data_IF_442132006800
#
_entry.id   IF_442132006800
#
_cell.length_a   1.000
_cell.length_b   1.000
_cell.length_c   1.000
_cell.angle_alpha   90.00
_cell.angle_beta   90.00
_cell.angle_gamma   90.00
#
_symmetry.space_group_name_H-M   'P 1'
#
loop_
_entity.id
_entity.type
_entity.pdbx_description
1 polymer ?
#
# COMPACT_ATOMS: atom_id res chain seq x y z
N UNK A 1 -4.95 -2.08 14.69
CA UNK A 1 -4.04 -2.85 15.56
C UNK A 1 -3.28 -3.34 15.75
N UNK A 2 -2.07 -3.49 16.34
CA UNK A 2 -1.95 -4.70 15.74
C UNK A 2 -1.01 -5.56 14.95
N UNK A 3 -0.74 -4.29 13.85
CA UNK A 3 0.47 -5.19 12.88
C UNK A 3 1.83 -5.52 13.47
N UNK A 4 2.04 -4.71 13.97
CA UNK A 4 3.99 -5.20 14.50
C UNK A 4 4.19 -6.61 14.92
N UNK A 5 3.56 -6.95 15.95
CA UNK A 5 3.62 -8.44 16.67
C UNK A 5 3.30 -9.50 15.48
N UNK A 6 2.68 -8.87 14.89
CA UNK A 6 1.85 -10.04 14.22
C UNK A 6 2.79 -10.60 12.70
N UNK A 7 3.52 -9.45 12.08
CA UNK A 7 4.35 -9.76 11.34
C UNK A 7 6.16 -10.11 11.86
N UNK A 8 5.71 -10.43 12.71
CA UNK A 8 7.40 -10.48 13.43
C UNK A 8 6.93 -11.65 14.29
N UNK A 9 6.71 -11.49 15.49
CA UNK A 9 6.46 -12.65 16.63
C UNK A 9 5.68 -13.57 15.96
N UNK A 10 4.66 -13.33 15.30
CA UNK A 10 3.52 -14.16 14.83
C UNK A 10 4.05 -15.35 13.93
N UNK A 11 4.72 -14.56 12.79
CA UNK A 11 5.53 -15.29 11.61
C UNK A 11 6.28 -16.08 11.92
N UNK A 12 7.71 -15.80 13.20
CA UNK A 12 8.30 -16.80 13.34
C UNK A 12 7.78 -17.63 14.27
N UNK A 13 6.89 -17.65 15.43
CA UNK A 13 6.00 -18.46 16.04
C UNK A 13 5.06 -19.63 14.65
N UNK A 14 4.61 -19.56 13.84
CA UNK A 14 4.27 -20.16 12.74
C UNK A 14 5.73 -21.23 11.75
N UNK A 15 6.14 -20.37 11.59
CA UNK A 15 7.60 -20.89 11.37
C UNK A 15 8.18 -22.06 12.17
N UNK A 16 8.63 -21.71 13.67
CA UNK A 16 8.85 -22.62 14.54
C UNK A 16 7.95 -23.62 14.77
N UNK A 17 6.35 -23.79 14.92
CA UNK A 17 5.55 -24.42 15.24
C UNK A 17 5.39 -25.65 13.86
N UNK A 18 6.07 -25.80 12.59
CA UNK A 18 5.61 -26.41 11.74
C UNK A 18 6.85 -26.99 10.89
N UNK A 19 6.38 -28.10 10.53
CA UNK A 19 7.42 -28.89 9.80
C UNK A 19 7.80 -27.87 8.47
N UNK A 20 9.55 -27.51 8.01
CA UNK A 20 10.37 -26.77 7.64
C UNK A 20 9.67 -27.01 6.24
N UNK A 21 8.69 -28.26 5.40
CA UNK A 21 8.39 -27.73 3.91
C UNK A 21 7.25 -26.94 3.99
N UNK A 22 6.52 -26.89 5.35
CA UNK A 22 5.34 -26.42 5.20
C UNK A 22 5.21 -25.13 5.83
N UNK A 23 6.15 -24.43 6.89
CA UNK A 23 6.34 -23.07 6.64
C UNK A 23 6.13 -21.92 5.90
N UNK A 24 6.35 -22.31 4.59
CA UNK A 24 6.17 -21.32 3.59
C UNK A 24 4.92 -20.92 3.60
N UNK A 25 3.90 -22.10 3.91
CA UNK A 25 2.57 -22.34 3.23
C UNK A 25 1.85 -21.71 4.50
N UNK A 26 2.16 -21.74 5.52
CA UNK A 26 1.28 -21.44 6.70
C UNK A 26 1.48 -19.71 6.96
N UNK A 27 2.65 -19.27 6.28
CA UNK A 27 3.23 -18.10 7.07
C UNK A 27 2.09 -17.23 5.66
N UNK A 28 2.87 -17.87 3.94
CA UNK A 28 1.02 -17.37 3.27
C UNK A 28 0.15 -17.02 3.58
N UNK A 29 -0.67 -18.23 4.20
CA UNK A 29 -2.03 -17.97 4.54
C UNK A 29 -2.27 -16.57 5.58
N UNK A 30 -1.07 -16.64 6.15
CA UNK A 30 -1.38 -15.62 7.29
C UNK A 30 -1.05 -14.23 6.51
N UNK A 31 -0.24 -13.87 5.61
CA UNK A 31 0.18 -13.12 4.73
C UNK A 31 -1.88 -13.10 3.61
N UNK A 32 -1.49 -13.83 3.49
CA UNK A 32 -3.30 -13.60 2.59
C UNK A 32 -4.39 -13.24 2.96
N UNK A 33 -4.37 -13.73 4.61
CA UNK A 33 -5.75 -12.62 5.50
C UNK A 33 -5.40 -11.68 5.86
N UNK A 34 -3.80 -11.11 6.30
CA UNK A 34 -3.98 -9.77 6.36
C UNK A 34 -4.05 -9.07 4.87
N UNK A 35 -3.95 -9.55 3.62
CA UNK A 35 -4.53 -8.81 2.03
C UNK A 35 -5.79 -8.68 2.26
N UNK A 36 -6.88 -10.03 2.49
CA UNK A 36 -8.52 -9.62 2.12
C UNK A 36 -8.68 -8.63 3.47
N UNK A 37 -8.15 -8.82 4.50
CA UNK A 37 -8.83 -7.69 5.78
C UNK A 37 -9.19 -6.19 4.73
N UNK A 38 -8.09 -5.93 4.03
CA UNK A 38 -7.94 -4.07 3.03
C UNK A 38 -9.04 -4.52 2.28
N UNK A 39 -8.78 -5.45 1.46
CA UNK A 39 -10.17 -5.46 0.46
C UNK A 39 -11.55 -5.47 0.85
N UNK A 40 -12.33 -6.54 1.59
CA UNK A 40 -13.34 -6.49 2.05
C UNK A 40 -13.46 -5.07 2.74
N UNK A 41 -12.65 -4.69 3.28
CA UNK A 41 -13.13 -2.99 3.85
C UNK A 41 -13.34 -2.42 3.00
N UNK A 42 -12.94 -2.24 2.11
CA UNK A 42 -12.66 -1.26 0.70
C UNK A 42 -13.89 -1.54 0.43
N UNK A 43 -14.73 -2.72 0.17
CA UNK A 43 -15.96 -3.12 -0.92
C UNK A 43 -17.10 -2.40 0.60
N UNK A 44 -16.89 -2.88 1.96
CA UNK A 44 -17.88 -2.52 2.64
C UNK A 44 -18.00 -0.89 2.90
N UNK A 45 -16.89 -0.35 3.02
CA UNK A 45 -16.41 1.12 2.63
C UNK A 45 -17.59 2.21 1.23
N UNK A 46 -17.05 0.97 0.23
CA UNK A 46 -18.02 1.96 -0.55
C UNK A 46 -19.49 1.25 -0.99
N UNK A 47 -19.64 0.56 -0.31
CA UNK A 47 -21.23 0.81 0.36
C UNK A 47 -21.86 1.68 1.12
N UNK A 48 -20.97 1.68 2.37
CA UNK A 48 -21.46 2.77 3.20
C UNK A 48 -21.38 4.05 2.50
N UNK A 49 -20.47 4.64 1.60
CA UNK A 49 -20.49 5.76 0.74
C UNK A 49 -20.96 6.35 0.07
N UNK A 50 -22.29 5.24 -0.26
CA UNK A 50 -22.85 5.68 -1.15
C UNK A 50 -24.45 5.75 -0.55
N UNK A 51 -24.28 5.59 1.39
CA UNK A 51 -24.97 6.76 2.12
C UNK A 51 -24.49 7.64 2.05
N UNK A 52 -25.42 9.18 2.28
CA UNK A 52 -25.81 10.46 2.72
C UNK A 52 -24.61 10.94 3.97
N UNK A 53 -23.91 11.74 3.99
CA UNK A 53 -23.00 12.03 5.55
C UNK A 53 -24.12 11.70 6.57
N UNK A 54 -25.20 12.58 6.44
CA UNK A 54 -25.86 12.71 7.22
C UNK A 54 -27.25 11.13 7.82
N UNK A 55 -27.22 10.46 6.58
CA UNK A 55 -27.74 9.19 6.98
C UNK A 55 -27.79 8.68 8.22
N UNK A 56 -28.81 8.66 9.01
CA UNK A 56 -30.18 8.24 8.36
C UNK A 56 -31.13 9.10 8.87
N UNK A 57 -30.42 10.68 9.30
CA UNK A 57 -31.31 11.73 9.91
C UNK A 57 -31.60 12.47 8.55
N UNK A 58 -30.87 12.36 7.67
CA UNK A 58 -31.44 13.24 6.16
C UNK A 58 -30.37 12.38 4.85
N UNK A 59 -31.46 12.53 3.68
CA UNK A 59 -30.99 12.44 2.35
C UNK A 59 -30.05 12.76 1.43
N UNK A 60 -29.55 12.51 0.84
CA UNK A 60 -28.83 13.58 -0.55
C UNK A 60 -29.70 14.35 -1.21
N UNK A 61 -31.15 14.16 -0.98
CA UNK A 61 -31.69 15.14 -2.43
C UNK A 61 -31.73 13.96 -3.62
N UNK A 62 -31.52 15.41 -4.72
CA UNK A 62 -31.18 15.30 -5.97
C UNK A 62 -29.73 14.69 -6.33
N UNK A 63 -28.96 14.53 -5.31
CA UNK A 63 -27.74 14.03 -5.52
C UNK A 63 -27.57 13.11 -5.51
N UNK A 64 -26.28 12.30 -6.45
CA UNK A 64 -25.89 11.09 -6.61
C UNK A 64 -24.93 10.63 -6.07
N UNK A 65 -24.28 9.53 -5.76
CA UNK A 65 -22.76 9.15 -5.27
C UNK A 65 -22.23 9.47 -6.54
N UNK A 66 -22.33 9.29 -7.84
CA UNK A 66 -22.03 10.34 -8.88
C UNK A 66 -21.40 11.35 -8.55
N UNK A 67 -22.17 12.37 -8.18
CA UNK A 67 -21.89 13.77 -8.29
C UNK A 67 -20.73 14.48 -7.87
N UNK A 68 -20.21 15.32 -7.77
CA UNK A 68 -18.90 15.98 -7.12
C UNK A 68 -18.97 16.36 -5.63
N UNK A 69 -20.30 17.01 -5.49
CA UNK A 69 -20.83 17.16 -4.12
C UNK A 69 -21.38 16.46 -3.25
N UNK A 70 -21.27 15.01 -3.67
CA UNK A 70 -21.61 13.70 -2.92
C UNK A 70 -20.49 13.40 -1.46
N UNK A 71 -20.97 13.99 -0.06
CA UNK A 71 -20.27 13.58 0.82
C UNK A 71 -20.47 11.94 1.41
N UNK A 72 -20.63 11.12 0.89
CA UNK A 72 -20.07 9.69 1.09
C UNK A 72 -20.17 9.31 2.96
N UNK A 73 -21.04 8.79 3.34
CA UNK A 73 -20.51 8.55 5.04
C UNK A 73 -19.51 8.06 5.57
N UNK A 74 -18.74 8.60 5.50
CA UNK A 74 -16.81 8.33 5.44
C UNK A 74 -16.85 7.63 7.34
N UNK A 75 -17.89 8.33 8.67
CA UNK A 75 -17.35 7.92 9.67
C UNK A 75 -17.88 6.90 9.83
N UNK A 76 -19.10 6.43 9.55
CA UNK A 76 -19.66 4.89 9.81
C UNK A 76 -18.93 3.78 9.87
N UNK A 77 -18.33 3.58 8.79
CA UNK A 77 -17.10 2.53 8.75
C UNK A 77 -16.18 2.00 10.12
N UNK A 78 -15.80 3.16 10.98
CA UNK A 78 -15.14 3.57 12.21
C UNK A 78 -15.68 2.56 13.43
N UNK A 79 -17.00 2.90 14.12
CA UNK A 79 -17.89 1.73 14.93
C UNK A 79 -17.82 0.27 14.49
N UNK A 80 -18.37 0.32 13.04
CA UNK A 80 -18.23 -1.08 12.72
C UNK A 80 -16.99 -1.80 12.83
N UNK A 81 -16.42 -1.41 12.13
CA UNK A 81 -15.18 -2.37 12.38
C UNK A 81 -14.47 -2.17 13.51
N UNK A 82 -14.31 -1.13 14.31
CA UNK A 82 -14.18 -1.18 16.20
C UNK A 82 -14.71 -2.31 16.49
N UNK A 83 -16.23 -2.46 16.49
CA UNK A 83 -16.92 -3.38 17.29
C UNK A 83 -16.27 -4.99 16.69
N UNK A 84 -16.11 -4.89 15.35
CA UNK A 84 -15.37 -6.39 15.01
C UNK A 84 -14.21 -6.94 15.60
N UNK A 85 -13.00 -5.34 15.77
CA UNK A 85 -11.86 -5.73 16.44
C UNK A 85 -12.09 -6.18 17.10
N UNK A 86 -13.13 -5.97 18.63
CA UNK A 86 -13.27 -6.26 19.75
C UNK A 86 -13.70 -7.69 19.85
N UNK A 87 -14.25 -8.32 19.15
CA UNK A 87 -15.02 -9.49 18.90
C UNK A 87 -13.89 -10.76 18.59
N UNK A 88 -12.86 -9.99 17.56
CA UNK A 88 -11.96 -11.07 16.86
C UNK A 88 -10.99 -10.86 18.10
N UNK A 89 -10.65 -10.23 19.27
CA UNK A 89 -9.35 -10.18 20.74
C UNK A 89 -10.10 -11.05 21.17
N UNK A 90 -11.61 -11.64 21.02
CA UNK A 90 -12.04 -12.84 22.18
C UNK A 90 -11.17 -13.92 22.02
N UNK A 91 -11.35 -14.36 20.85
CA UNK A 91 -11.06 -15.88 20.74
C UNK A 91 -9.01 -15.67 21.17
N UNK A 92 -8.63 -14.57 20.98
CA UNK A 92 -7.04 -14.60 21.05
C UNK A 92 -6.72 -14.69 22.48
N UNK A 93 -7.88 -13.95 23.54
CA UNK A 93 -7.67 -13.85 24.95
C UNK A 93 -7.69 -16.02 25.18
N UNK A 94 -8.18 -17.05 24.59
CA UNK A 94 -8.30 -18.55 24.46
C UNK A 94 -6.69 -18.84 24.45
N UNK A 95 -5.59 -18.54 23.89
CA UNK A 95 -4.07 -18.61 23.33
C UNK A 95 -3.64 -19.14 25.23
N UNK A 96 -2.75 -19.86 25.44
CA UNK A 96 -2.24 -20.62 26.64
C UNK A 96 -1.14 -19.88 26.85
N UNK A 97 -1.26 -18.88 27.87
CA UNK A 97 -0.15 -18.44 28.42
C UNK A 97 1.28 -18.71 28.30
N UNK A 98 1.56 -20.28 28.19
CA UNK A 98 2.51 -20.98 28.02
C UNK A 98 2.45 -22.12 26.65
N UNK A 99 3.31 -21.74 25.93
CA UNK A 99 2.77 -22.95 24.56
C UNK A 99 3.65 -24.19 25.25
N UNK A 100 3.17 -25.39 24.87
CA UNK A 100 3.43 -26.76 24.96
C UNK A 100 5.23 -26.89 24.49
N UNK A 101 6.43 -26.74 24.89
CA UNK A 101 7.70 -26.43 24.17
C UNK A 101 7.64 -27.67 23.65
N UNK A 102 7.83 -27.88 22.23
CA UNK A 102 9.14 -28.60 21.67
C UNK A 102 10.59 -28.70 21.90
N UNK A 103 11.12 -29.09 22.61
CA UNK A 103 12.80 -29.38 22.78
C UNK A 103 13.35 -27.49 23.33
N UNK A 104 12.82 -27.04 23.38
CA UNK A 104 13.23 -25.02 23.82
C UNK A 104 13.32 -24.73 25.51
N UNK A 105 12.99 -26.10 25.57
CA UNK A 105 12.76 -25.59 27.41
C UNK A 105 14.68 -25.99 28.33
N UNK A 106 14.63 -26.74 27.05
CA UNK A 106 16.74 -26.78 27.67
C UNK A 106 17.10 -25.78 27.41
N UNK A 107 17.28 -24.98 26.15
CA UNK A 107 17.48 -24.12 25.35
C UNK A 107 17.49 -23.01 25.98
N UNK A 108 16.14 -22.70 26.11
CA UNK A 108 15.23 -21.42 27.30
C UNK A 108 16.32 -21.16 28.50
N UNK A 109 15.79 -22.36 29.05
CA UNK A 109 15.87 -22.30 30.94
C UNK A 109 18.20 -22.18 30.39
N UNK A 110 18.60 -23.01 29.89
CA UNK A 110 20.12 -22.73 29.53
C UNK A 110 20.28 -21.01 29.67
N UNK A 111 19.53 -20.50 28.71
CA UNK A 111 20.32 -19.09 28.27
C UNK A 111 19.13 -18.00 29.58
N UNK A 112 17.93 -18.50 30.64
CA UNK A 112 17.66 -17.67 31.66
C UNK A 112 18.48 -17.94 32.63
N UNK A 113 19.77 -19.56 32.73
CA UNK A 113 20.43 -19.54 33.96
C UNK A 113 21.86 -18.73 33.55
N UNK A 114 22.18 -18.75 32.05
CA UNK A 114 23.16 -18.13 31.59
C UNK A 114 23.40 -16.64 31.82
N UNK A 115 22.06 -15.93 31.46
CA UNK A 115 21.99 -14.50 32.07
C UNK A 115 21.84 -14.51 32.97
N UNK A 116 21.10 -14.98 34.44
CA UNK A 116 21.34 -14.85 35.49
C UNK A 116 22.92 -15.04 36.11
N UNK A 117 23.31 -16.06 35.67
CA UNK A 117 24.71 -16.62 35.78
C UNK A 117 26.05 -15.08 35.76
N UNK A 118 26.02 -14.54 34.25
CA UNK A 118 26.45 -13.16 33.88
C UNK A 118 26.12 -11.94 34.72
N UNK A 119 24.97 -12.25 35.32
CA UNK A 119 24.35 -11.17 36.12
C UNK A 119 25.01 -11.26 37.79
N UNK A 120 25.31 -12.59 37.77
CA UNK A 120 25.70 -12.80 39.01
C UNK A 120 27.41 -12.48 38.79
N UNK A 121 27.75 -12.34 38.20
CA UNK A 121 29.19 -12.44 38.30
C UNK A 121 30.11 -11.42 37.94
N UNK A 122 28.98 -10.35 37.28
CA UNK A 122 29.03 -8.80 37.39
C UNK A 122 29.30 -7.96 38.68
N UNK A 123 28.31 -8.55 39.76
CA UNK A 123 27.97 -7.86 40.73
C UNK A 123 28.70 -8.46 41.47
N UNK A 124 29.46 -9.24 41.74
CA UNK A 124 30.34 -9.86 42.92
C UNK A 124 31.86 -8.86 42.33
N UNK A 125 32.46 -7.39 42.02
CA UNK A 125 33.37 -6.83 41.81
C UNK A 125 33.62 -5.74 42.41
N UNK A 126 32.08 -5.27 43.06
CA UNK A 126 32.23 -3.93 43.21
C UNK A 126 31.06 -3.63 44.93
N UNK A 127 31.91 -3.35 45.39
CA UNK A 127 31.86 -2.94 47.25
C UNK A 127 29.96 -2.41 47.37
N UNK A 128 29.70 -3.25 48.45
CA UNK A 128 28.00 -3.54 48.37
C UNK A 128 27.19 -2.28 49.11
N UNK A 129 27.20 -1.06 48.47
CA UNK A 129 26.62 0.48 49.20
C UNK A 129 26.12 1.05 48.18
N UNK A 130 25.70 0.34 46.99
CA UNK A 130 24.86 1.53 46.21
C UNK A 130 23.74 0.74 45.29
N UNK A 131 22.82 0.25 45.73
CA UNK A 131 22.27 -0.95 45.20
C UNK A 131 21.23 -0.77 44.47
N UNK A 132 20.11 0.28 44.30
CA UNK A 132 18.62 0.07 43.45
C UNK A 132 18.67 1.10 41.93
N UNK A 133 19.60 2.16 42.12
CA UNK A 133 19.52 2.73 40.51
C UNK A 133 20.66 2.08 39.62
N UNK A 134 21.60 2.05 40.58
CA UNK A 134 22.85 1.15 39.41
C UNK A 134 22.37 0.10 38.08
N UNK A 135 21.12 -0.72 38.91
CA UNK A 135 20.72 -2.10 37.92
C UNK A 135 20.21 -1.83 36.65
N UNK A 136 19.89 -0.50 36.63
CA UNK A 136 18.67 -0.41 35.19
C UNK A 136 19.41 -0.02 34.49
N UNK A 137 20.57 1.18 34.59
CA UNK A 137 21.74 1.57 33.74
C UNK A 137 22.51 0.50 33.42
N UNK A 138 23.04 -0.39 34.21
CA UNK A 138 23.64 -1.75 33.67
C UNK A 138 23.12 -2.41 33.00
N UNK A 139 21.68 -2.85 33.34
CA UNK A 139 21.08 -3.76 32.42
C UNK A 139 20.74 -3.25 31.18
N UNK A 140 20.48 -2.09 31.19
CA UNK A 140 20.42 -0.81 29.51
C UNK A 140 21.63 -1.22 29.19
N UNK A 141 22.91 -1.18 29.46
CA UNK A 141 24.21 -1.18 28.97
C UNK A 141 24.08 -2.30 28.61
N UNK A 142 23.78 -3.58 29.30
CA UNK A 142 23.97 -4.61 28.69
C UNK A 142 23.17 -4.92 27.53
N UNK A 143 22.13 -4.80 27.55
CA UNK A 143 20.95 -4.57 26.39
C UNK A 143 21.18 -4.01 25.10
N UNK A 144 21.80 -2.68 25.04
CA UNK A 144 22.18 -1.86 24.50
C UNK A 144 23.68 -2.64 23.30
N UNK A 145 24.72 -3.27 24.02
CA UNK A 145 25.33 -3.91 23.78
C UNK A 145 25.29 -5.15 22.97
N UNK A 146 24.66 -6.03 23.44
CA UNK A 146 23.70 -7.24 23.17
C UNK A 146 23.51 -7.20 21.73
N UNK A 147 22.73 -5.53 21.69
CA UNK A 147 21.29 -5.27 20.18
C UNK A 147 22.67 -5.05 19.41
N UNK A 148 23.68 -4.08 19.52
CA UNK A 148 24.62 -3.66 18.59
C UNK A 148 25.41 -4.76 18.07
N UNK A 149 25.45 -6.01 18.97
CA UNK A 149 26.74 -7.23 18.54
C UNK A 149 25.66 -7.94 17.42
N UNK A 150 24.09 -8.21 18.24
CA UNK A 150 23.14 -8.55 17.13
C UNK A 150 23.42 -8.30 15.89
N UNK A 151 22.60 -6.57 16.07
CA UNK A 151 23.09 -5.68 14.61
C UNK A 151 23.84 -5.70 13.61
N UNK A 152 25.33 -6.07 14.54
CA UNK A 152 26.26 -6.32 13.42
C UNK A 152 26.55 -7.66 13.24
N UNK A 153 26.04 -8.38 13.50
CA UNK A 153 26.06 -10.06 12.89
C UNK A 153 24.84 -10.23 11.66
N UNK A 154 24.22 -8.96 11.49
CA UNK A 154 22.98 -8.90 10.64
C UNK A 154 23.19 -8.32 9.44
N UNK A 155 23.90 -6.81 9.96
CA UNK A 155 24.01 -6.41 8.74
C UNK A 155 25.72 -6.69 8.48
N UNK A 156 26.75 -7.63 8.70
CA UNK A 156 27.07 -8.37 7.90
C UNK A 156 26.92 -9.28 7.26
N UNK A 157 25.81 -9.98 7.01
CA UNK A 157 24.90 -10.58 6.38
C UNK A 157 24.65 -10.20 4.74
N UNK A 158 25.46 -10.03 3.73
CA UNK A 158 25.35 -9.34 2.48
C UNK A 158 24.04 -9.77 1.91
N UNK A 159 23.94 -11.23 1.72
CA UNK A 159 22.42 -11.39 1.40
C UNK A 159 21.23 -10.79 2.39
N UNK A 160 21.42 -11.40 3.58
CA UNK A 160 19.85 -10.58 4.05
C UNK A 160 20.33 -9.11 4.22
N UNK A 161 21.24 -8.18 4.19
CA UNK A 161 21.18 -6.76 3.44
C UNK A 161 20.38 -6.37 1.67
N UNK A 162 20.95 -7.07 1.08
CA UNK A 162 20.41 -7.13 -0.22
C UNK A 162 18.72 -7.36 -0.43
N UNK A 163 18.89 -8.21 0.78
CA UNK A 163 17.00 -8.72 0.48
C UNK A 163 16.00 -7.55 0.79
N UNK A 164 16.72 -6.78 2.40
CA UNK A 164 15.96 -6.03 3.43
C UNK A 164 15.85 -4.79 2.45
N UNK A 165 17.01 -4.46 1.50
CA UNK A 165 16.83 -3.15 0.96
C UNK A 165 16.20 -3.98 -0.43
N UNK A 166 16.29 -4.44 -0.77
CA UNK A 166 15.08 -4.90 -2.11
C UNK A 166 14.03 -5.04 -1.69
N UNK A 167 13.02 -4.87 -0.15
CA UNK A 167 12.24 -5.33 0.18
C UNK A 167 11.59 -3.49 0.30
N UNK A 168 12.51 -2.94 1.06
CA UNK A 168 12.05 -1.59 1.62
C UNK A 168 12.03 -1.16 0.10
N UNK A 169 12.75 -1.25 -1.09
CA UNK A 169 12.72 -0.40 -2.59
C UNK A 169 10.79 -1.39 -3.23
N UNK A 170 10.54 -2.56 -2.90
CA UNK A 170 9.48 -2.86 -3.60
C UNK A 170 8.54 -2.12 -2.69
N UNK A 171 8.70 -1.89 -1.56
CA UNK A 171 7.35 -1.48 -0.61
C UNK A 171 7.46 0.07 -0.90
N UNK A 172 8.95 0.83 -1.46
CA UNK A 172 8.18 2.36 -1.48
C UNK A 172 7.24 2.14 -3.15
N UNK A 173 7.19 1.39 -3.93
CA UNK A 173 6.86 1.44 -5.02
C UNK A 173 5.32 0.84 -5.02
N UNK A 174 5.22 -0.45 -4.24
CA UNK A 174 4.43 -1.36 -3.57
C UNK A 174 2.86 0.05 -2.69
N UNK A 175 3.80 0.94 -1.89
CA UNK A 175 3.09 1.78 -1.16
C UNK A 175 2.35 3.12 -1.75
N UNK A 176 3.07 3.50 -2.48
CA UNK A 176 2.88 4.37 -3.55
C UNK A 176 1.61 4.40 -4.71
N UNK A 177 1.70 3.15 -5.10
CA UNK A 177 0.66 2.37 -6.31
C UNK A 177 -0.75 2.50 -5.48
N UNK A 178 -0.34 1.43 -4.35
CA UNK A 178 -1.36 0.96 -3.74
C UNK A 178 -2.43 1.99 -3.20
N UNK A 179 -1.97 3.12 -2.61
CA UNK A 179 -2.68 4.23 -1.90
C UNK A 179 -2.94 5.27 -3.29
N UNK A 180 -2.39 5.49 -4.08
CA UNK A 180 -2.96 6.33 -5.16
C UNK A 180 -3.52 5.64 -6.28
N UNK A 181 -3.45 4.55 -6.50
CA UNK A 181 -4.17 3.54 -7.28
C UNK A 181 -5.85 3.94 -7.61
N UNK A 182 -6.61 3.88 -6.91
CA UNK A 182 -8.17 4.13 -6.64
C UNK A 182 -8.49 6.36 -7.47
N UNK A 183 -7.26 6.66 -6.57
CA UNK A 183 -7.18 7.78 -7.19
C UNK A 183 -6.63 8.31 -8.67
N UNK A 184 -5.79 6.94 -9.06
CA UNK A 184 -5.47 7.58 -10.54
C UNK A 184 -6.20 7.12 -11.47
N UNK A 185 -7.09 6.02 -10.96
CA UNK A 185 -8.01 5.30 -11.47
C UNK A 185 -9.43 6.57 -11.93
N UNK A 186 -9.80 7.36 -11.51
CA UNK A 186 -10.79 8.19 -11.34
C UNK A 186 -10.15 9.23 -12.00
N UNK A 187 -8.60 9.80 -11.99
CA UNK A 187 -7.92 10.50 -12.72
C UNK A 187 -7.80 10.55 -14.17
N UNK A 188 -7.61 9.63 -14.64
CA UNK A 188 -7.08 8.82 -15.66
C UNK A 188 -8.26 8.22 -16.47
N UNK A 189 -8.96 7.66 -16.07
CA UNK A 189 -10.34 6.97 -16.43
C UNK A 189 -11.90 7.51 -16.61
N UNK A 190 -11.96 8.26 -15.71
CA UNK A 190 -12.77 8.89 -14.84
C UNK A 190 -14.16 8.25 -14.65
N UNK A 191 -13.49 6.77 -13.87
CA UNK A 191 -14.20 6.28 -12.89
C UNK A 191 -15.14 6.80 -11.51
N UNK A 192 -16.56 6.34 -11.48
CA UNK A 192 -16.95 6.72 -10.26
C UNK A 192 -16.37 6.74 -8.80
N UNK A 193 -16.02 7.09 -8.08
CA UNK A 193 -15.66 6.77 -6.50
C UNK A 193 -15.94 5.18 -6.50
N UNK A 194 -17.55 5.20 -6.44
CA UNK A 194 -18.30 3.59 -5.86
C UNK A 194 -17.29 2.51 -6.86
N UNK A 195 -17.62 2.65 -8.21
CA UNK A 195 -17.13 1.66 -9.15
C UNK A 195 -15.40 1.23 -8.76
N UNK A 196 -14.78 2.28 -8.83
CA UNK A 196 -13.08 2.07 -8.00
C UNK A 196 -13.15 1.52 -7.40
N UNK A 197 -14.03 2.08 -6.08
CA UNK A 197 -14.39 1.25 -4.89
C UNK A 197 -13.97 -0.33 -4.94
N UNK A 198 -15.09 -1.06 -5.41
CA UNK A 198 -15.39 -2.16 -5.55
C UNK A 198 -14.26 -2.78 -6.16
N UNK A 199 -13.71 -2.02 -7.72
CA UNK A 199 -12.99 -2.89 -8.36
C UNK A 199 -11.64 -3.20 -7.79
N UNK A 200 -11.00 -2.05 -7.37
CA UNK A 200 -10.02 -1.72 -6.31
C UNK A 200 -9.78 -3.02 -4.99
N UNK A 201 -10.86 -3.16 -4.20
CA UNK A 201 -11.33 -4.46 -3.21
C UNK A 201 -11.15 -5.38 -3.85
N UNK A 202 -11.88 -5.61 -5.00
CA UNK A 202 -11.86 -7.13 -5.76
C UNK A 202 -10.74 -7.87 -6.27
N UNK A 203 -9.89 -6.61 -6.87
CA UNK A 203 -8.20 -6.46 -7.09
C UNK A 203 -7.95 -6.77 -5.98
N UNK A 204 -7.64 -6.21 -5.28
CA UNK A 204 -6.68 -6.62 -3.66
C UNK A 204 -7.14 -7.99 -3.12
N UNK A 205 -8.29 -8.48 -3.67
CA UNK A 205 -8.66 -9.65 -2.54
C UNK A 205 -8.25 -10.99 -3.84
N UNK A 206 -7.90 -10.87 -4.60
CA UNK A 206 -7.82 -11.49 -6.28
C UNK A 206 -6.28 -11.99 -6.14
N UNK A 207 -5.91 -10.59 -5.94
CA UNK A 207 -4.74 -10.32 -6.66
C UNK A 207 -3.77 -10.79 -5.42
N UNK A 208 -3.62 -9.70 -4.35
CA UNK A 208 -3.02 -10.11 -3.01
C UNK A 208 -3.04 -11.31 -2.43
N UNK A 209 -4.41 -11.29 -1.79
CA UNK A 209 -3.89 -12.61 -1.44
C UNK A 209 -4.04 -13.82 -2.21
N UNK A 210 -4.71 -14.18 -3.38
CA UNK A 210 -4.40 -15.26 -4.21
C UNK A 210 -2.61 -15.28 -4.48
N UNK A 211 -2.00 -14.17 -4.62
CA UNK A 211 -0.48 -14.09 -5.15
C UNK A 211 0.14 -14.79 -3.43
N UNK A 212 -0.43 -14.28 -2.39
CA UNK A 212 0.13 -14.75 -1.27
C UNK A 212 0.27 -16.04 -1.23
N UNK A 213 -0.85 -16.76 -1.52
CA UNK A 213 -1.37 -18.09 -1.63
C UNK A 213 -0.29 -18.54 -2.76
N UNK A 214 -0.26 -18.30 -3.66
CA UNK A 214 0.67 -18.83 -5.22
C UNK A 214 1.99 -18.99 -4.54
N UNK A 215 2.52 -17.76 -3.88
CA UNK A 215 4.05 -17.69 -3.23
C UNK A 215 4.17 -18.60 -2.21
N UNK A 216 3.24 -19.02 -1.31
CA UNK A 216 3.61 -20.39 -0.35
C UNK A 216 3.49 -21.64 -0.88
N UNK A 217 2.68 -21.72 -2.12
CA UNK A 217 2.57 -22.99 -2.88
C UNK A 217 3.92 -23.06 -3.49
N UNK A 218 4.58 -22.18 -4.11
CA UNK A 218 5.66 -22.32 -4.68
C UNK A 218 6.84 -22.60 -3.68
N UNK A 219 6.82 -21.78 -2.46
CA UNK A 219 7.54 -21.87 -1.55
C UNK A 219 7.74 -23.32 -0.89
N UNK A 220 6.34 -24.33 -0.65
CA UNK A 220 6.34 -25.58 -0.92
C UNK A 220 7.23 -26.85 -1.67
N UNK A 221 6.58 -26.30 -2.49
CA UNK A 221 7.60 -26.73 -3.38
C UNK A 221 8.89 -26.83 -3.90
N UNK A 222 9.56 -25.90 -3.94
CA UNK A 222 11.07 -25.88 -4.04
C UNK A 222 11.59 -26.08 -2.53
N UNK A 223 10.83 -26.48 -1.17
CA UNK A 223 11.20 -26.95 -0.04
C UNK A 223 12.30 -26.02 0.63
N UNK A 224 13.65 -26.54 0.56
CA UNK A 224 14.95 -26.41 1.39
C UNK A 224 15.33 -25.53 0.72
N UNK A 225 15.30 -25.27 -1.06
CA UNK A 225 16.23 -24.88 -1.92
C UNK A 225 16.36 -23.40 -2.06
N UNK A 226 16.66 -22.43 -1.42
CA UNK A 226 17.04 -21.00 -1.34
C UNK A 226 17.11 -20.24 -2.43
N UNK A 227 18.19 -21.30 -3.46
CA UNK A 227 18.77 -20.37 -4.43
C UNK A 227 17.28 -20.43 -5.54
N UNK A 228 16.79 -21.69 -5.80
CA UNK A 228 15.20 -22.14 -6.25
C UNK A 228 14.22 -20.91 -6.50
N UNK A 229 13.98 -20.74 -4.83
CA UNK A 229 13.32 -19.75 -4.17
C UNK A 229 13.62 -18.37 -4.84
N UNK A 230 15.48 -17.73 -4.44
CA UNK A 230 15.51 -16.44 -4.86
C UNK A 230 15.07 -16.03 -6.59
N UNK A 231 15.53 -17.07 -7.00
CA UNK A 231 15.50 -17.41 -8.41
C UNK A 231 14.46 -17.23 -9.37
N UNK A 232 12.77 -17.38 -8.35
CA UNK A 232 11.80 -17.32 -8.77
C UNK A 232 11.27 -15.81 -8.79
N UNK A 233 11.74 -15.21 -7.08
CA UNK A 233 11.81 -13.79 -6.89
C UNK A 233 12.05 -12.95 -8.15
N UNK A 234 13.33 -13.32 -8.54
CA UNK A 234 14.08 -12.38 -9.67
C UNK A 234 13.11 -12.49 -10.81
N UNK A 235 12.63 -13.78 -11.16
CA UNK A 235 11.78 -13.72 -12.62
C UNK A 235 10.45 -13.37 -12.02
N UNK A 236 10.12 -13.24 -11.05
CA UNK A 236 8.52 -12.59 -10.89
C UNK A 236 8.26 -10.88 -10.65
N UNK A 237 10.22 -10.29 -10.31
CA UNK A 237 10.07 -9.20 -10.17
C UNK A 237 10.40 -8.47 -11.40
N UNK A 238 10.79 -9.13 -12.54
CA UNK A 238 10.99 -8.34 -13.71
C UNK A 238 9.69 -8.70 -14.26
N UNK A 239 8.85 -9.99 -14.35
CA UNK A 239 7.14 -9.96 -15.17
C UNK A 239 6.88 -8.70 -14.45
N UNK A 240 6.80 -8.47 -12.77
CA UNK A 240 5.69 -7.10 -12.51
C UNK A 240 6.27 -5.84 -13.24
N UNK A 241 7.66 -5.75 -13.99
CA UNK A 241 7.80 -4.73 -14.76
C UNK A 241 7.33 -4.24 -15.85
N UNK A 242 6.51 -5.60 -16.53
CA UNK A 242 5.48 -5.41 -18.11
C UNK A 242 4.13 -4.95 -17.55
N UNK A 243 3.80 -5.20 -16.30
CA UNK A 243 2.60 -4.23 -15.43
C UNK A 243 2.43 -2.81 -15.66
N UNK A 244 3.76 -2.99 -15.45
CA UNK A 244 3.72 -1.21 -14.74
C UNK A 244 3.09 -0.13 -16.11
N UNK A 245 3.64 -1.01 -17.40
CA UNK A 245 3.09 -0.31 -18.70
C UNK A 245 1.23 0.42 -18.13
N UNK A 246 0.58 -0.65 -17.34
CA UNK A 246 -0.81 0.05 -17.37
C UNK A 246 -1.07 1.10 -16.89
N UNK A 247 0.13 1.98 -16.19
CA UNK A 247 0.18 3.50 -15.74
C UNK A 247 0.32 4.31 -17.33
N UNK A 248 0.49 3.84 -18.52
CA UNK A 248 0.56 4.53 -19.57
C UNK A 248 -0.69 4.41 -20.39
N UNK A 249 -1.81 3.91 -19.81
CA UNK A 249 -3.27 4.35 -20.50
C UNK A 249 -3.81 5.00 -19.75
N UNK A 250 -4.27 6.08 -20.43
CA UNK A 250 -5.16 6.94 -19.97
C UNK A 250 -6.02 7.51 -21.50
N UNK A 251 -7.59 8.24 -20.76
CA UNK A 251 -8.10 8.86 -21.17
C UNK A 251 -8.26 9.96 -22.00
N UNK A 252 -8.67 10.57 -23.15
CA UNK A 252 -8.15 11.78 -23.30
C UNK A 252 -9.12 12.61 -22.90
N UNK A 253 -9.06 13.87 -22.01
CA UNK A 253 -9.45 14.86 -21.48
C UNK A 253 -10.67 15.65 -22.19
N UNK A 254 -11.68 15.95 -21.77
CA UNK A 254 -12.63 17.08 -22.34
C UNK A 254 -11.83 18.16 -22.69
N UNK A 255 -12.13 19.15 -23.74
CA UNK A 255 -11.56 20.47 -23.67
C UNK A 255 -12.13 21.15 -22.27
N UNK A 256 -10.92 21.96 -21.90
CA UNK A 256 -11.22 22.67 -20.77
C UNK A 256 -10.89 24.55 -20.73
N UNK A 257 -11.93 25.36 -20.02
CA UNK A 257 -11.45 26.47 -20.04
C UNK A 257 -11.31 26.88 -18.45
N UNK A 258 -9.90 26.91 -18.34
CA UNK A 258 -9.10 27.46 -17.31
C UNK A 258 -9.60 28.90 -16.90
N UNK A 259 -8.68 29.16 -15.27
CA UNK A 259 -9.04 30.62 -15.22
C UNK A 259 -8.71 32.06 -15.97
N UNK A 260 -7.31 31.47 -16.43
CA UNK A 260 -6.47 32.30 -17.79
C UNK A 260 -6.89 32.51 -18.56
N UNK A 261 -7.68 31.49 -19.14
CA UNK A 261 -8.88 31.83 -20.61
C UNK A 261 -10.11 32.15 -20.33
N UNK A 262 -10.83 31.73 -19.20
CA UNK A 262 -12.04 32.34 -19.14
C UNK A 262 -11.75 34.30 -19.19
N UNK A 263 -11.13 34.81 -18.08
CA UNK A 263 -10.70 36.24 -17.53
C UNK A 263 -10.96 36.88 -19.00
N UNK A 264 -9.96 35.62 -20.26
CA UNK A 264 -9.70 36.94 -21.37
C UNK A 264 -11.31 36.54 -22.89
N UNK A 265 -12.32 36.03 -22.30
CA UNK A 265 -13.91 35.16 -22.95
C UNK A 265 -14.73 37.18 -23.12
N UNK A 266 -14.94 37.41 -23.93
CA UNK A 266 -16.42 38.52 -24.06
C UNK A 266 -17.36 38.40 -23.20
N UNK A 267 -17.88 37.21 -23.48
CA UNK A 267 -19.10 36.30 -23.02
C UNK A 267 -19.00 36.23 -21.39
N UNK A 268 -17.69 36.54 -20.58
CA UNK A 268 -17.61 36.72 -19.22
C UNK A 268 -17.81 38.10 -18.23
N UNK A 269 -17.68 38.98 -19.34
CA UNK A 269 -17.49 40.72 -19.70
C UNK A 269 -19.25 40.86 -18.86
N UNK A 270 -18.81 41.21 -17.45
CA UNK A 270 -19.94 41.91 -16.72
C UNK A 270 -20.04 40.87 -15.82
N UNK A 271 -19.47 39.22 -15.55
CA UNK A 271 -19.63 38.92 -14.32
C UNK A 271 -18.35 38.73 -13.74
N UNK A 272 -18.86 39.16 -11.70
CA UNK A 272 -17.61 39.71 -11.23
C UNK A 272 -17.34 38.08 -10.76
N UNK A 273 -17.13 36.76 -11.24
CA UNK A 273 -16.55 35.65 -10.69
C UNK A 273 -15.36 35.80 -9.62
N UNK A 274 -15.84 34.66 -8.43
CA UNK A 274 -14.66 34.56 -7.60
C UNK A 274 -13.77 33.53 -8.48
N UNK A 275 -12.45 34.29 -8.64
CA UNK A 275 -11.30 33.28 -8.77
C UNK A 275 -11.03 31.89 -8.41
N UNK A 276 -11.51 31.84 -6.68
CA UNK A 276 -10.63 31.22 -5.82
C UNK A 276 -12.07 29.99 -5.64
N UNK A 277 -13.09 30.04 -6.55
CA UNK A 277 -14.30 29.18 -6.08
C UNK A 277 -14.49 28.10 -7.83
N UNK A 278 -13.57 27.33 -7.23
CA UNK A 278 -13.17 25.81 -8.20
C UNK A 278 -15.09 25.15 -8.07
N UNK A 279 -16.04 25.22 -9.07
CA UNK A 279 -17.10 24.03 -8.77
C UNK A 279 -16.98 23.52 -10.34
N UNK A 280 -16.24 22.81 -10.78
CA UNK A 280 -16.25 22.88 -12.45
C UNK A 280 -17.49 22.20 -12.99
N UNK A 281 -18.43 23.19 -14.17
CA UNK A 281 -19.17 22.41 -15.20
C UNK A 281 -19.23 22.12 -16.55
N UNK A 282 -20.18 20.97 -16.62
CA UNK A 282 -19.65 20.69 -18.29
C UNK A 282 -20.65 20.96 -19.32
N UNK A 283 -20.40 22.19 -19.76
CA UNK A 283 -21.18 22.58 -20.94
C UNK A 283 -21.55 21.58 -21.98
N UNK A 284 -22.74 22.16 -22.78
CA UNK A 284 -23.85 21.13 -23.69
C UNK A 284 -23.17 21.03 -24.72
N UNK A 285 -21.60 22.23 -25.26
CA UNK A 285 -20.92 21.57 -25.77
C UNK A 285 -19.37 20.82 -25.73
N UNK A 286 -19.98 20.19 -24.67
CA UNK A 286 -18.55 19.13 -23.96
C UNK A 286 -17.01 19.34 -23.86
N UNK A 287 -17.15 21.03 -22.97
CA UNK A 287 -16.21 21.93 -22.72
C UNK A 287 -16.80 21.77 -21.35
N UNK A 288 -15.75 21.68 -20.55
CA UNK A 288 -15.37 22.13 -19.50
C UNK A 288 -15.09 23.48 -18.84
N UNK A 289 -15.48 23.89 -17.89
CA UNK A 289 -15.54 25.35 -17.58
C UNK A 289 -15.25 25.04 -15.77
N UNK A 290 -14.36 26.18 -15.87
CA UNK A 290 -13.72 26.38 -14.26
C UNK A 290 -15.02 26.62 -13.19
N UNK A 291 -15.92 27.60 -13.31
CA UNK A 291 -17.47 27.16 -12.56
C UNK A 291 -18.32 27.72 -13.14
N UNK A 292 -19.81 27.42 -13.30
CA UNK A 292 -20.85 28.42 -13.88
C UNK A 292 -20.70 29.36 -13.89
N UNK A 293 -20.25 30.43 -13.16
CA UNK A 293 -19.95 32.10 -13.37
C UNK A 293 -19.21 32.21 -14.93
N UNK A 294 -18.37 31.41 -14.37
CA UNK A 294 -16.90 31.60 -16.19
C UNK A 294 -17.40 30.43 -17.30
N UNK A 295 -18.79 30.14 -16.79
CA UNK A 295 -19.33 29.50 -18.32
C UNK A 295 -20.16 30.64 -18.63
N UNK A 296 -20.84 32.36 -18.14
CA UNK A 296 -21.61 32.88 -17.96
C UNK A 296 -23.19 32.14 -18.11
N UNK A 297 -23.63 31.37 -16.71
CA UNK A 297 -24.75 31.21 -17.15
C UNK A 297 -25.18 31.99 -15.86
N UNK A 298 -26.85 32.10 -15.86
CA UNK A 298 -27.58 33.00 -15.18
C UNK A 298 -28.67 32.18 -14.54
N UNK A 299 -29.08 31.37 -14.47
CA UNK A 299 -29.94 30.63 -14.03
C UNK A 299 -29.57 28.92 -13.88
N UNK A 300 -30.22 28.61 -12.78
CA UNK A 300 -29.96 27.56 -11.93
C UNK A 300 -31.11 26.33 -11.71
N UNK A 301 -30.47 25.22 -12.07
CA UNK A 301 -32.29 24.51 -11.84
C UNK A 301 -31.44 23.22 -10.82
N UNK A 302 -32.20 23.56 -9.45
CA UNK A 302 -31.69 22.35 -8.57
C UNK A 302 -32.53 20.91 -8.69
N UNK A 303 -33.53 20.67 -9.53
CA UNK A 303 -33.62 19.36 -9.59
C UNK A 303 -33.57 18.85 -10.58
N UNK A 304 -32.51 19.56 -11.40
CA UNK A 304 -31.86 18.38 -12.10
C UNK A 304 -30.40 18.92 -12.42
N UNK A 305 -29.96 19.51 -11.58
CA UNK A 305 -28.62 20.54 -10.92
C UNK A 305 -28.00 20.52 -12.52
N UNK A 306 -28.83 21.71 -13.36
CA UNK A 306 -28.47 22.11 -14.58
C UNK A 306 -28.75 23.64 -14.68
N UNK A 307 -27.21 24.63 -14.93
CA UNK A 307 -27.49 25.87 -15.24
C UNK A 307 -27.71 26.18 -16.56
N UNK A 308 -28.39 26.74 -16.68
CA UNK A 308 -29.23 27.35 -18.11
C UNK A 308 -28.95 28.93 -18.53
N UNK A 309 -29.09 29.14 -19.69
CA UNK A 309 -28.56 30.61 -20.46
C UNK A 309 -27.05 30.69 -20.07
N UNK A 310 -26.59 30.23 -20.82
CA UNK A 310 -24.93 30.02 -20.66
C UNK A 310 -24.35 31.26 -22.14
N UNK A 311 -23.84 32.31 -21.63
CA UNK A 311 -22.95 32.93 -22.59
C UNK A 311 -22.01 32.34 -23.27
N UNK A 312 -21.14 31.81 -22.55
CA UNK A 312 -19.90 31.20 -22.99
C UNK A 312 -20.26 30.20 -23.98
N UNK A 313 -21.15 29.43 -24.13
CA UNK A 313 -21.51 28.55 -24.56
C UNK A 313 -22.28 28.81 -26.27
N UNK A 314 -23.03 29.78 -25.71
CA UNK A 314 -23.43 30.00 -27.03
C UNK A 314 -22.50 30.69 -27.84
N UNK A 315 -21.23 31.75 -27.46
CA UNK A 315 -20.19 31.90 -28.64
C UNK A 315 -19.42 30.97 -29.02
N UNK A 316 -19.32 29.89 -28.03
CA UNK A 316 -18.92 28.85 -28.67
C UNK A 316 -19.65 27.71 -30.24
N UNK A 317 -20.94 28.09 -29.84
CA UNK A 317 -21.85 27.35 -30.95
C UNK A 317 -21.46 28.11 -31.91
N UNK A 318 -21.92 29.80 -32.01
CA UNK A 318 -21.71 30.58 -32.93
C UNK A 318 -20.11 30.84 -33.36
N UNK A 319 -19.23 30.31 -33.15
CA UNK A 319 -17.69 30.36 -33.87
C UNK A 319 -17.76 29.14 -34.41
N UNK A 320 -18.67 27.75 -34.63
CA UNK A 320 -18.82 26.91 -35.65
C UNK A 320 -19.92 26.81 -36.26
N UNK A 321 -20.30 28.19 -36.48
CA UNK A 321 -21.25 28.96 -37.23
C UNK A 321 -22.46 27.68 -37.34
N UNK A 322 -22.79 27.31 -35.92
CA UNK A 322 -23.92 26.62 -35.76
C UNK A 322 -25.18 27.96 -34.86
N UNK A 323 -26.15 27.90 -35.29
CA UNK A 323 -27.29 29.06 -35.57
C UNK A 323 -28.47 28.49 -34.88
N UNK A 324 -28.52 27.07 -34.78
CA UNK A 324 -30.49 26.80 -34.26
C UNK A 324 -29.69 25.33 -33.38
N UNK A 325 -30.48 24.63 -33.07
CA UNK A 325 -30.72 23.12 -32.26
C UNK A 325 -29.68 23.13 -31.44
N UNK A 326 -28.80 24.31 -30.81
CA UNK A 326 -28.00 23.81 -29.52
C UNK A 326 -28.81 24.17 -28.46
N UNK A 327 -28.39 23.50 -27.32
CA UNK A 327 -28.86 23.83 -25.95
C UNK A 327 -27.45 24.83 -25.19
N UNK A 328 -27.92 25.62 -24.42
CA UNK A 328 -26.56 26.53 -23.88
C UNK A 328 -27.02 26.05 -22.61
N UNK A 329 -27.08 25.26 -21.85
CA UNK A 329 -27.04 24.44 -20.56
C UNK A 329 -25.52 24.05 -20.09
N UNK A 330 -25.30 24.35 -18.39
CA UNK A 330 -24.55 23.73 -18.04
C UNK A 330 -24.58 22.43 -17.30
N UNK A 331 -24.10 20.82 -17.00
CA UNK A 331 -24.53 20.13 -15.68
C UNK A 331 -23.45 20.42 -14.64
N UNK A 332 -23.38 20.27 -14.01
CA UNK A 332 -22.86 20.19 -12.78
C UNK A 332 -21.90 18.93 -12.73
N UNK A 333 -20.67 19.31 -12.03
CA UNK A 333 -19.33 18.14 -12.40
C UNK A 333 -19.07 18.43 -13.60
N UNK A 334 -17.90 17.34 -13.49
CA UNK A 334 -16.75 17.61 -15.09
C UNK A 334 -17.40 16.85 -16.08
N UNK A 335 -16.96 17.21 -17.06
CA UNK A 335 -17.28 16.38 -18.43
C UNK A 335 -16.89 15.20 -18.36
N UNK A 336 -17.93 13.75 -18.93
CA UNK A 336 -17.58 12.89 -19.08
C UNK A 336 -16.42 12.53 -21.06
N UNK A 337 -15.72 11.52 -20.37
CA UNK A 337 -14.86 11.69 -20.99
C UNK A 337 -14.90 10.45 -21.91
N UNK A 338 -14.68 9.93 -23.24
CA UNK A 338 -14.95 9.18 -24.51
C UNK A 338 -13.69 8.05 -24.13
N UNK A 339 -13.91 7.65 -22.21
CA UNK A 339 -13.15 6.45 -22.20
C UNK A 339 -14.17 4.71 -23.29
N UNK A 340 -13.03 4.22 -23.66
CA UNK A 340 -13.50 3.37 -24.34
C UNK A 340 -14.14 2.13 -23.27
N UNK A 341 -15.17 0.96 -23.45
CA UNK A 341 -15.47 0.56 -22.29
C UNK A 341 -14.85 -0.68 -21.39
N UNK A 342 -13.69 -0.98 -22.38
CA UNK A 342 -13.00 -2.42 -22.11
C UNK A 342 -11.35 -1.62 -21.34
N UNK A 343 -11.35 -0.22 -21.22
CA UNK A 343 -10.03 -0.21 -20.73
C UNK A 343 -10.46 0.03 -19.12
N UNK A 344 -11.60 0.49 -18.53
CA UNK A 344 -11.47 -0.08 -16.87
C UNK A 344 -11.17 -1.51 -16.60
N UNK A 345 -11.88 -2.50 -16.93
CA UNK A 345 -11.50 -3.74 -16.57
C UNK A 345 -10.31 -4.06 -17.31
N UNK A 346 -9.80 -4.01 -18.64
CA UNK A 346 -8.41 -3.73 -18.51
C UNK A 346 -7.35 -3.19 -17.75
N UNK A 347 -7.57 -2.01 -17.19
CA UNK A 347 -6.80 -1.38 -15.95
C UNK A 347 -7.01 -2.35 -14.93
N UNK A 348 -7.75 -2.44 -14.24
CA UNK A 348 -8.15 -3.16 -12.80
C UNK A 348 -7.23 -4.87 -12.98
N UNK A 349 -7.64 -5.57 -14.40
CA UNK A 349 -6.94 -6.97 -14.32
C UNK A 349 -5.74 -7.04 -14.27
N UNK A 350 -5.16 -5.89 -14.85
CA UNK A 350 -3.68 -5.68 -14.69
C UNK A 350 -3.03 -5.51 -13.77
N UNK A 351 -3.73 -4.22 -12.70
CA UNK A 351 -3.61 -3.90 -11.33
C UNK A 351 -3.31 -5.53 -10.56
N UNK A 352 -4.31 -6.08 -10.54
CA UNK A 352 -4.57 -7.36 -10.31
C UNK A 352 -3.66 -8.39 -10.04
N UNK A 353 -3.41 -8.31 -11.40
CA UNK A 353 -1.90 -9.27 -11.87
C UNK A 353 -0.68 -8.55 -11.03
N UNK A 354 -0.47 -7.60 -10.79
CA UNK A 354 1.02 -6.50 -10.20
C UNK A 354 0.66 -6.86 -8.86
N UNK A 355 -0.75 -6.68 -8.09
CA UNK A 355 -0.55 -7.28 -6.69
C UNK A 355 -0.24 -8.83 -6.49
N UNK A 356 -1.15 -9.60 -7.62
CA UNK A 356 -0.89 -10.91 -7.11
C UNK A 356 1.12 -11.50 -7.11
N UNK A 357 1.42 -10.56 -8.22
CA UNK A 357 2.89 -10.56 -8.03
C UNK A 357 3.95 -10.31 -7.10
N UNK A 358 3.37 -9.28 -6.25
CA UNK A 358 3.70 -8.38 -5.77
C UNK A 358 3.85 -9.46 -4.24
N UNK A 359 3.07 -9.68 -3.92
CA UNK A 359 2.18 -10.91 -2.62
C UNK A 359 3.02 -12.04 -2.64
N UNK A 360 3.22 -12.65 -3.92
CA UNK A 360 3.98 -14.04 -4.46
C UNK A 360 5.43 -13.93 -3.60
N UNK A 361 5.79 -13.01 -4.42
CA UNK A 361 7.27 -13.41 -3.84
C UNK A 361 7.32 -12.76 -2.22
N UNK A 362 6.61 -12.46 -1.35
CA UNK A 362 6.29 -12.19 0.10
C UNK A 362 6.73 -13.49 0.46
N UNK A 363 5.96 -14.50 0.26
CA UNK A 363 6.33 -15.69 1.12
C UNK A 363 7.66 -16.11 1.09
N UNK A 364 8.06 -16.20 -0.44
CA UNK A 364 9.47 -16.70 -0.90
C UNK A 364 10.71 -15.89 -0.35
N UNK A 365 10.44 -15.00 0.18
CA UNK A 365 11.48 -13.93 0.42
C UNK A 365 11.49 -13.46 1.91
N UNK A 366 10.78 -13.89 2.72
CA UNK A 366 10.53 -13.85 4.01
C UNK A 366 11.40 -15.31 4.62
N UNK A 367 10.71 -16.61 3.80
CA UNK A 367 11.60 -18.21 4.12
C UNK A 367 13.05 -17.83 3.55
N UNK A 368 13.29 -17.73 2.70
CA UNK A 368 14.95 -17.21 2.13
C UNK A 368 15.47 -16.08 3.73
N UNK A 369 14.57 -15.11 4.38
CA UNK A 369 15.09 -14.73 5.32
C UNK A 369 15.24 -15.20 6.51
N UNK A 370 14.38 -16.21 6.83
CA UNK A 370 14.56 -17.27 8.02
C UNK A 370 15.42 -18.26 7.82
N UNK A 371 15.91 -18.61 6.76
CA UNK A 371 17.03 -19.43 6.76
C UNK A 371 18.86 -19.07 6.89
N UNK A 372 18.45 -17.97 6.14
CA UNK A 372 20.23 -17.03 5.96
C UNK A 372 20.53 -16.76 6.98
N UNK A 373 19.62 -16.49 8.12
CA UNK A 373 19.23 -15.69 9.83
C UNK A 373 20.00 -17.11 10.76
N UNK A 374 21.05 -17.56 11.64
CA UNK A 374 20.52 -18.15 12.63
C UNK A 374 19.45 -18.03 13.61
N UNK A 375 19.12 -19.23 13.72
CA UNK A 375 17.44 -19.51 14.55
C UNK A 375 17.17 -18.59 15.58
N UNK A 376 18.12 -18.82 16.75
CA UNK A 376 17.67 -16.86 18.06
C UNK A 376 17.24 -15.98 17.15
N UNK A 377 17.91 -15.32 15.92
CA UNK A 377 17.72 -14.35 15.49
C UNK A 377 16.57 -13.49 14.59
N UNK A 378 15.74 -14.91 14.15
CA UNK A 378 14.85 -15.19 13.32
C UNK A 378 13.74 -13.69 13.37
N UNK A 379 13.09 -13.92 14.65
CA UNK A 379 12.39 -12.53 15.06
C UNK A 379 12.57 -11.33 14.97
N UNK A 380 13.53 -10.97 15.81
CA UNK A 380 14.57 -10.16 15.89
C UNK A 380 15.08 -9.21 14.16
N UNK A 381 15.19 -10.12 13.40
CA UNK A 381 15.58 -10.00 11.67
C UNK A 381 14.73 -9.61 11.09
N UNK A 382 13.46 -10.08 11.09
CA UNK A 382 12.04 -9.80 10.71
C UNK A 382 11.79 -8.59 11.19
N UNK A 383 12.28 -8.43 12.50
CA UNK A 383 11.98 -6.82 13.37
C UNK A 383 12.71 -5.75 12.60
N UNK A 384 14.09 -5.63 12.48
CA UNK A 384 14.73 -5.25 11.83
C UNK A 384 14.29 -4.79 10.59
N UNK A 385 14.19 -5.83 9.41
CA UNK A 385 13.55 -5.58 8.10
C UNK A 385 12.78 -4.81 8.22
N UNK A 386 11.29 -5.30 8.63
CA UNK A 386 10.68 -4.42 8.48
C UNK A 386 10.15 -3.02 9.02
N UNK A 387 11.37 -2.62 10.21
CA UNK A 387 11.32 -1.36 10.43
C UNK A 387 12.42 -0.66 9.05
N UNK A 388 13.12 -0.85 8.85
CA UNK A 388 13.80 -0.66 7.52
C UNK A 388 12.99 -0.49 5.87
N UNK A 389 11.71 -1.44 6.10
CA UNK A 389 10.81 -1.59 4.82
C UNK A 389 9.97 -0.31 5.15
N UNK A 390 9.49 0.14 6.39
CA UNK A 390 8.55 1.21 6.50
C UNK A 390 9.27 2.67 6.59
N UNK A 391 10.36 2.51 7.05
CA UNK A 391 11.10 3.72 6.95
C UNK A 391 11.66 4.05 5.58
N UNK A 392 12.37 2.71 4.66
CA UNK A 392 12.65 3.84 3.38
C UNK A 392 11.76 3.54 2.58
N UNK A 393 11.05 2.52 3.01
CA UNK A 393 9.99 2.14 1.73
C UNK A 393 8.72 2.53 1.92
N UNK A 394 7.87 2.19 2.77
CA UNK A 394 6.18 2.83 3.09
C UNK A 394 6.37 4.12 3.23
N UNK A 395 6.71 4.33 4.16
CA UNK A 395 6.57 6.30 4.20
C UNK A 395 6.54 7.24 3.43
N UNK A 396 8.26 6.74 2.71
CA UNK A 396 8.20 7.86 1.82
C UNK A 396 7.90 7.24 -0.48
N UNK A 397 7.60 6.06 0.21
CA UNK A 397 6.72 5.80 -1.18
C UNK A 397 5.45 6.33 -1.07
N UNK A 398 4.74 6.78 -0.83
CA UNK A 398 3.58 7.70 -0.83
C UNK A 398 3.70 9.04 -1.05
N UNK A 399 4.57 9.70 -0.06
CA UNK A 399 5.26 10.83 -0.02
C UNK A 399 5.72 11.64 -1.85
N UNK A 400 6.64 10.40 -2.23
CA UNK A 400 7.02 10.25 -3.30
C UNK A 400 6.06 10.40 -4.87
N UNK A 401 5.44 9.20 -4.56
CA UNK A 401 4.00 9.73 -5.51
C UNK A 401 3.45 10.42 -5.62
N UNK A 402 2.92 11.30 -4.19
CA UNK A 402 1.70 12.01 -4.19
C UNK A 402 2.59 13.20 -4.89
N UNK A 403 3.81 13.71 -4.32
CA UNK A 403 4.62 14.86 -5.32
C UNK A 403 4.67 14.87 -6.56
N UNK A 404 4.96 13.34 -7.29
CA UNK A 404 5.37 13.35 -8.75
C UNK A 404 3.56 13.27 -8.93
N UNK A 405 2.75 13.06 -8.81
CA UNK A 405 1.32 13.47 -9.61
C UNK A 405 0.94 14.74 -9.17
N UNK A 406 2.01 15.75 -8.44
CA UNK A 406 1.57 17.49 -8.41
C UNK A 406 2.50 17.88 -9.45
N UNK A 407 3.32 16.98 -9.66
CA UNK A 407 4.09 17.79 -11.14
C UNK A 407 3.61 17.86 -11.84
N UNK A 408 2.19 17.14 -12.07
CA UNK A 408 1.46 17.49 -13.10
C UNK A 408 0.21 18.13 -12.91
N UNK A 409 0.24 19.41 -12.16
CA UNK A 409 -0.53 19.71 -11.76
C UNK A 409 -0.67 21.55 -12.58
N UNK A 410 -2.30 21.44 -13.41
CA UNK A 410 -2.02 22.59 -14.25
C UNK A 410 -2.72 23.36 -13.47
N UNK A 411 -3.58 23.69 -12.90
CA UNK A 411 -4.11 24.78 -11.24
C UNK A 411 -4.59 24.53 -10.18
N UNK A 412 -3.61 25.45 -9.55
CA UNK A 412 -3.52 25.26 -7.80
C UNK A 412 -4.84 25.73 -7.66
N UNK A 413 -5.08 25.33 -6.32
CA UNK A 413 -6.35 26.15 -5.51
C UNK A 413 -5.14 27.03 -5.14
N UNK A 414 -5.94 28.52 -4.80
CA UNK A 414 -5.32 29.68 -4.47
C UNK A 414 -6.18 30.14 -3.86
N UNK A 415 -5.66 29.78 -1.79
CA UNK A 415 -5.90 30.37 -0.47
C UNK A 415 -5.03 31.62 -0.18
N UNK A 416 -5.90 32.76 -0.72
CA UNK A 416 -5.74 34.16 0.06
C UNK A 416 -4.28 34.28 -0.25
N UNK A 417 -3.47 34.05 -1.59
CA UNK A 417 -2.16 33.92 -1.95
C UNK A 417 -1.31 32.77 -1.41
N UNK A 418 -1.83 31.75 -0.90
CA UNK A 418 -1.49 30.52 -0.57
C UNK A 418 -1.48 29.41 -1.40
N UNK A 419 -0.66 28.76 -1.68
CA UNK A 419 -0.70 27.56 -2.87
C UNK A 419 -1.41 26.32 -1.84
N UNK A 420 -2.62 25.93 -1.98
CA UNK A 420 -3.64 24.75 -1.83
C UNK A 420 -3.17 23.34 -2.44
N UNK A 421 -3.95 22.75 -2.23
CA UNK A 421 -4.43 21.26 -3.54
C UNK A 421 -3.97 21.82 -4.62
N UNK A 422 -3.79 20.93 -5.48
CA UNK A 422 -3.95 20.97 -7.28
C UNK A 422 -5.85 20.30 -7.35
N UNK A 423 -6.06 21.60 -8.22
CA UNK A 423 -7.76 21.27 -8.79
C UNK A 423 -7.38 20.64 -10.06
N UNK A 424 -7.04 20.39 -11.07
CA UNK A 424 -7.04 19.86 -12.20
C UNK A 424 -5.46 19.23 -12.62
N UNK A 425 -5.40 18.54 -12.81
CA UNK A 425 -3.98 17.63 -13.24
C UNK A 425 -4.40 17.40 -15.09
N UNK A 426 -3.03 17.12 -15.50
CA UNK A 426 -2.39 16.78 -16.68
C UNK A 426 -2.25 15.12 -16.87
N UNK A 427 -3.90 14.53 -17.11
CA UNK A 427 -3.28 12.85 -17.00
C UNK A 427 -2.45 12.12 -17.42
N UNK A 428 -2.10 12.77 -19.09
CA UNK A 428 -1.02 11.97 -19.72
C UNK A 428 0.18 12.06 -19.12
N UNK A 429 0.77 13.25 -18.11
CA UNK A 429 1.99 13.51 -17.48
C UNK A 429 1.58 13.11 -15.97
N UNK A 430 0.25 12.95 -15.46
CA UNK A 430 0.41 11.65 -14.22
C UNK A 430 0.94 10.58 -14.74
N UNK A 431 0.42 9.91 -15.71
CA UNK A 431 0.36 8.71 -16.81
C UNK A 431 2.10 8.31 -16.82
N UNK A 432 2.57 8.92 -16.96
CA UNK A 432 4.18 9.04 -17.69
C UNK A 432 5.19 9.15 -16.57
N UNK A 433 4.84 10.50 -15.46
CA UNK A 433 5.54 10.29 -14.28
C UNK A 433 5.45 9.24 -13.70
N UNK A 434 4.06 8.71 -12.66
CA UNK A 434 4.31 7.62 -12.49
C UNK A 434 4.59 6.39 -12.62
N UNK A 435 4.15 6.12 -14.58
CA UNK A 435 5.01 4.61 -14.89
C UNK A 435 6.78 4.91 -14.68
N UNK A 436 7.30 6.24 -15.22
CA UNK A 436 8.89 6.52 -15.09
C UNK A 436 9.13 6.31 -13.30
N UNK A 437 8.52 6.38 -11.97
CA UNK A 437 9.08 6.41 -11.13
C UNK A 437 8.95 4.66 -10.52
N UNK A 438 7.51 3.88 -11.14
CA UNK A 438 7.56 2.80 -10.85
C UNK A 438 8.21 1.84 -11.37
N UNK A 439 8.99 2.44 -12.65
CA UNK A 439 10.00 1.56 -13.61
C UNK A 439 11.44 1.99 -12.64
N UNK A 440 11.83 3.41 -12.59
CA UNK A 440 12.82 3.15 -11.84
C UNK A 440 13.36 2.33 -10.48
N UNK A 441 11.96 2.40 -10.06
CA UNK A 441 11.85 1.67 -8.52
C UNK A 441 12.22 0.44 -8.77
N UNK A 442 11.75 -0.18 -9.56
CA UNK A 442 11.61 -1.94 -9.80
C UNK A 442 12.46 -2.23 -10.41
N UNK A 443 13.27 -1.29 -11.63
CA UNK A 443 14.77 -1.82 -12.18
C UNK A 443 16.00 -1.82 -10.80
N UNK A 444 15.57 -0.77 -9.65
CA UNK A 444 16.72 -0.99 -8.63
C UNK A 444 16.25 -2.27 -7.62
N UNK A 445 15.12 -2.43 -7.20
CA UNK A 445 14.50 -3.66 -6.53
C UNK A 445 14.93 -4.84 -7.17
N UNK A 446 14.61 -5.10 -8.40
CA UNK A 446 15.17 -6.55 -9.52
C UNK A 446 16.80 -6.54 -9.33
N UNK A 447 17.72 -5.33 -9.73
CA UNK A 447 19.21 -5.20 -9.34
C UNK A 447 19.59 -5.97 -7.46
N UNK A 448 18.83 -5.32 -6.75
CA UNK A 448 18.88 -6.11 -5.55
C UNK A 448 18.42 -7.35 -5.15
N UNK A 449 17.65 -7.80 -5.84
CA UNK A 449 17.74 -9.38 -6.00
C UNK A 449 18.41 -9.76 -6.77
N UNK A 450 19.00 -9.67 -7.64
CA UNK A 450 20.21 -10.40 -8.36
C UNK A 450 21.29 -10.33 -7.59
N UNK A 451 21.61 -9.70 -6.89
CA UNK A 451 22.58 -9.10 -6.28
C UNK A 451 22.99 -10.00 -4.97
N UNK A 452 21.21 -10.27 -4.30
CA UNK A 452 21.27 -11.22 -3.14
C UNK A 452 21.20 -13.10 -3.88
N UNK A 453 20.58 -12.62 -5.23
CA UNK A 453 20.90 -13.96 -5.64
C UNK A 453 22.15 -15.00 -5.49
N UNK A 454 23.65 -13.70 -6.30
CA UNK A 454 24.73 -13.95 -6.47
C UNK A 454 25.61 -13.86 -4.88
N UNK A 455 25.16 -13.11 -4.10
CA UNK A 455 25.58 -12.88 -2.82
C UNK A 455 25.50 -14.29 -1.90
N UNK A 456 24.30 -14.83 -2.18
CA UNK A 456 23.77 -15.99 -1.03
C UNK A 456 24.85 -17.31 -1.48
N UNK A 457 25.12 -18.00 -0.42
CA UNK A 457 26.19 -19.51 -0.48
C UNK A 457 25.04 -20.15 0.72
N UNK A 458 24.89 -21.39 -0.05
CA UNK A 458 24.37 -22.49 0.60
C UNK A 458 24.86 -22.99 1.98
N UNK A 459 24.21 -23.34 3.06
CA UNK A 459 24.95 -23.91 4.49
C UNK A 459 25.01 -24.85 3.82
N UNK A 460 26.17 -25.41 4.36
CA UNK A 460 27.36 -26.58 3.83
C UNK A 460 26.08 -27.69 4.92
N UNK A 461 25.41 -28.84 4.80
CA UNK A 461 24.36 -29.74 5.38
C UNK A 461 25.46 -30.09 6.32
N UNK A 462 26.36 -30.13 7.14
CA UNK A 462 27.15 -30.35 8.64
C UNK A 462 26.72 -30.51 9.66
N UNK A 463 25.67 -30.34 10.17
CA UNK A 463 25.08 -30.41 11.23
C UNK A 463 23.68 -31.26 11.51
N UNK A 464 24.07 -32.08 10.22
CA UNK A 464 22.89 -33.21 10.71
C UNK A 464 23.46 -34.65 10.93
N UNK A 465 24.76 -34.83 10.88
CA UNK A 465 25.30 -35.90 11.56
C UNK A 465 25.94 -36.40 12.76
N UNK A 466 26.02 -35.38 13.71
CA UNK A 466 26.27 -35.51 15.02
C UNK A 466 25.11 -35.99 15.73
N UNK A 467 24.43 -36.46 15.51
CA UNK A 467 22.98 -36.62 16.56
C UNK A 467 23.14 -38.74 16.65
N UNK A 468 23.46 -39.16 15.62
CA UNK A 468 23.89 -40.73 15.66
C UNK A 468 25.16 -41.10 15.78
N UNK A 469 26.28 -40.98 16.23
CA UNK A 469 27.27 -41.60 17.09
C UNK A 469 27.46 -41.74 18.30
N UNK A 470 26.23 -42.40 18.96
CA UNK A 470 26.27 -42.22 20.46
C UNK A 470 25.48 -43.93 21.15
N UNK A 471 25.43 -45.48 20.96
CA UNK A 471 25.20 -46.33 21.21
C UNK A 471 26.12 -47.34 20.28
N UNK A 472 27.33 -47.14 20.78
CA UNK A 472 28.60 -48.08 21.27
C UNK A 472 28.92 -48.53 22.92
N UNK A 473 27.81 -49.46 23.46
CA UNK A 473 28.67 -50.21 24.44
C UNK A 473 28.21 -51.78 24.17
N UNK A 474 29.62 -52.33 24.22
CA UNK A 474 29.65 -53.65 24.21
C UNK A 474 29.32 -54.72 24.99
N UNK A 475 28.93 -55.81 24.79
CA UNK A 475 28.56 -57.21 24.96
C UNK A 475 29.93 -57.45 26.30
N UNK A 476 28.95 -58.23 27.06
CA UNK A 476 28.76 -59.57 27.80
C UNK A 476 28.06 -60.01 28.32
#
# INVERSE_FOLDING_TARGET
>A
MCAGPMYTVGVAYLDESVETQYSGLYIAILYAMTAVGPGLGTVICGEIFNLWIDWPDKDGGALKPSDSNWLGNWWLGFPIFGCLGILAALPLLGYPRKLPARDFESELSATETAENDVIATHVHNGDPKHDSEASVVTRLKIGLRELKTTLAVLFKNQTYMFLTFAGAIDALGYSGIFTFSPKLSELMLDANTVNTSWYFGLAIVLGDAGGALFGGWITKYFGVNCKKMLGAVVVLSLLSQLGNLVFLMYCEDAPRVMLAQADSMNCTAGCLCDPTLYDPVCGSNGVEYFSACHAGCFQYNPANLTYSSCGCITEYWLSKNVTSGFTTSARTGTCSRNCVPWVMPLYFSIITTLGFVALATIPMYTEVTLRIVPGQLRSFALGVQWTITKLLGLIPGSLIFGYVIDLSCIQWEDKCGTRGSCLTYDNRKVGLNVFAVAAVVGVVAMFLYVMAYWTYKPKDGRDGEEGHAGTGHSTK
#
